data_IF_188020363033
#
_entry.id   IF_188020363033
#
_cell.length_a   1.000
_cell.length_b   1.000
_cell.length_c   1.000
_cell.angle_alpha   90.00
_cell.angle_beta   90.00
_cell.angle_gamma   90.00
#
_symmetry.space_group_name_H-M   'P 1'
#
loop_
_entity.id
_entity.type
_entity.pdbx_description
1 polymer ?
#
# COMPACT_ATOMS: atom_id res chain seq x y z
N UNK A 1 17.42 13.33 -22.76
CA UNK A 1 17.99 13.53 -21.78
C UNK A 1 18.45 12.59 -21.05
N UNK A 2 19.71 12.15 -20.66
CA UNK A 2 20.52 10.67 -20.38
C UNK A 2 20.56 11.19 -18.80
N UNK A 3 19.63 11.17 -17.72
CA UNK A 3 19.52 11.13 -16.62
C UNK A 3 20.98 10.10 -16.19
N UNK A 4 22.11 9.77 -16.51
CA UNK A 4 23.08 9.08 -15.29
C UNK A 4 23.96 10.03 -14.89
N UNK A 5 24.16 9.01 -13.46
CA UNK A 5 25.29 9.54 -12.79
C UNK A 5 26.73 9.68 -12.86
N UNK A 6 27.38 10.68 -12.54
CA UNK A 6 28.34 10.50 -13.38
C UNK A 6 29.34 10.36 -12.63
N UNK A 7 29.51 9.29 -11.38
CA UNK A 7 30.37 8.32 -10.76
C UNK A 7 29.55 7.06 -10.26
N UNK A 8 30.76 6.00 -10.28
CA UNK A 8 30.07 4.77 -10.02
C UNK A 8 29.64 4.72 -8.64
N UNK A 9 30.22 5.51 -8.08
CA UNK A 9 29.16 4.79 -6.16
C UNK A 9 28.06 5.71 -6.37
N UNK A 10 27.54 6.95 -6.82
CA UNK A 10 26.51 7.64 -7.56
C UNK A 10 25.23 6.55 -8.36
N UNK A 11 25.92 5.89 -9.29
CA UNK A 11 25.33 4.95 -10.02
C UNK A 11 24.57 3.75 -8.79
N UNK A 12 25.63 2.87 -7.85
CA UNK A 12 25.34 2.12 -7.38
C UNK A 12 24.73 2.41 -6.28
N UNK A 13 24.50 3.88 -5.62
CA UNK A 13 23.64 4.24 -4.53
C UNK A 13 22.12 4.24 -5.32
N UNK A 14 21.90 4.77 -6.62
CA UNK A 14 21.06 4.67 -7.50
C UNK A 14 20.09 3.44 -7.47
N UNK A 15 21.06 2.28 -7.79
CA UNK A 15 20.77 1.25 -8.31
C UNK A 15 19.69 0.56 -7.21
N UNK A 16 21.14 0.75 -6.36
CA UNK A 16 20.18 -0.12 -4.72
C UNK A 16 18.98 0.59 -3.93
N UNK A 17 18.22 2.09 -4.20
CA UNK A 17 17.42 2.47 -4.02
C UNK A 17 16.51 2.31 -5.18
N UNK A 18 16.80 1.26 -6.31
CA UNK A 18 15.88 1.16 -7.13
C UNK A 18 15.77 -0.44 -7.04
N UNK A 19 16.35 -0.95 -7.04
CA UNK A 19 15.91 -2.41 -6.02
C UNK A 19 14.96 -2.65 -4.48
N UNK A 20 15.01 -1.42 -4.36
CA UNK A 20 14.10 -1.44 -2.80
C UNK A 20 13.39 -0.88 -3.07
N UNK A 21 12.98 -0.39 -4.30
CA UNK A 21 11.47 0.19 -5.02
C UNK A 21 11.12 -1.09 -5.74
N UNK A 22 11.82 -1.68 -5.99
CA UNK A 22 11.17 -3.06 -6.85
C UNK A 22 10.57 -3.96 -6.21
N UNK A 23 11.49 -4.74 -5.34
CA UNK A 23 10.78 -5.23 -3.85
C UNK A 23 9.91 -4.58 -3.49
N UNK A 24 9.20 -3.33 -3.45
CA UNK A 24 8.18 -2.92 -2.25
C UNK A 24 7.02 -3.39 -3.43
N UNK A 25 7.36 -2.79 -4.86
CA UNK A 25 6.10 -2.81 -5.96
C UNK A 25 5.64 -4.53 -6.43
N UNK A 26 6.89 -5.54 -5.84
CA UNK A 26 6.67 -6.75 -6.52
C UNK A 26 5.87 -7.14 -5.20
N UNK A 27 4.31 -7.77 -5.41
CA UNK A 27 3.75 -7.64 -4.29
C UNK A 27 3.10 -9.78 -4.00
N UNK A 28 4.38 -10.17 -4.95
CA UNK A 28 4.43 -11.79 -4.74
C UNK A 28 5.61 -12.32 -3.74
N UNK A 29 6.43 -11.77 -4.00
CA UNK A 29 7.90 -11.87 -2.93
C UNK A 29 7.47 -11.04 -1.65
N UNK A 30 7.81 -11.82 -0.14
CA UNK A 30 7.89 -11.45 0.85
C UNK A 30 8.82 -10.19 0.65
N UNK A 31 8.43 -9.16 1.82
CA UNK A 31 9.93 -7.80 2.05
C UNK A 31 10.28 -8.19 3.26
N UNK A 32 11.62 -8.78 4.12
CA UNK A 32 12.07 -8.92 5.18
C UNK A 32 11.77 -7.75 5.86
N UNK A 33 11.45 -7.19 6.83
CA UNK A 33 11.40 -6.25 7.60
C UNK A 33 9.77 -5.41 7.03
N UNK A 34 9.11 -5.65 5.85
CA UNK A 34 8.21 -4.91 5.34
C UNK A 34 6.60 -5.88 5.77
N UNK A 35 7.40 -7.00 5.17
CA UNK A 35 6.09 -8.04 4.81
C UNK A 35 5.82 -9.47 5.96
N UNK A 36 7.49 -9.61 5.98
CA UNK A 36 7.91 -11.06 6.70
C UNK A 36 9.12 -10.80 7.63
N UNK A 37 9.35 -11.82 8.48
CA UNK A 37 10.26 -11.89 9.45
C UNK A 37 10.11 -10.68 10.76
N UNK A 38 11.03 -10.19 11.19
CA UNK A 38 11.06 -9.02 11.90
C UNK A 38 10.49 -7.89 11.70
N UNK A 39 9.30 -7.52 11.24
CA UNK A 39 8.42 -6.52 10.83
C UNK A 39 9.14 -4.79 12.16
N UNK A 40 9.48 -4.29 10.64
CA UNK A 40 10.33 -2.69 11.68
C UNK A 40 8.83 -1.98 12.24
N UNK A 41 9.72 -1.62 13.22
CA UNK A 41 8.43 -1.04 14.68
C UNK A 41 7.76 0.05 13.48
N UNK A 42 8.30 0.62 13.20
CA UNK A 42 7.38 1.97 12.45
C UNK A 42 6.26 1.51 11.30
N UNK A 43 6.15 0.22 10.86
CA UNK A 43 5.51 -1.03 10.47
C UNK A 43 4.22 -1.87 11.04
N UNK A 44 4.47 -1.93 12.46
CA UNK A 44 4.27 -2.98 12.72
C UNK A 44 2.91 -2.83 12.76
N UNK A 45 2.20 -1.48 13.56
CA UNK A 45 0.87 -1.01 14.05
C UNK A 45 0.07 -0.28 12.72
N UNK A 46 0.81 -1.11 11.24
CA UNK A 46 0.12 -0.42 9.88
C UNK A 46 -0.73 -1.56 9.47
N UNK A 47 -2.33 -0.97 9.42
CA UNK A 47 -3.49 -1.51 8.88
C UNK A 47 -3.61 -2.89 9.83
N UNK A 48 -3.42 -3.04 11.29
CA UNK A 48 -3.96 -4.04 12.20
C UNK A 48 -4.88 -4.72 12.05
N UNK A 49 -5.41 -5.71 11.70
CA UNK A 49 -7.11 -6.16 11.48
C UNK A 49 -7.25 -6.55 12.70
N UNK A 50 -8.81 -5.51 13.49
CA UNK A 50 -8.69 -6.21 14.92
C UNK A 50 -10.69 -5.99 14.53
N UNK A 51 -10.47 -7.10 16.00
CA UNK A 51 -12.17 -6.52 15.78
C UNK A 51 -12.67 -4.76 16.90
N UNK A 52 -13.33 -4.51 16.90
CA UNK A 52 -13.82 -3.00 17.93
C UNK A 52 -14.02 -3.58 18.97
N UNK A 53 -14.27 -4.14 19.12
CA UNK A 53 -14.29 -5.03 20.67
C UNK A 53 -13.57 -5.71 21.09
N UNK A 54 -12.13 -5.90 21.08
CA UNK A 54 -11.45 -6.22 21.36
C UNK A 54 -10.88 -7.89 21.32
N UNK A 55 -12.42 -8.60 21.25
CA UNK A 55 -12.59 -9.98 21.13
C UNK A 55 -11.18 -10.61 20.15
N UNK A 56 -10.63 -12.06 20.11
CA UNK A 56 -10.23 -12.54 18.78
C UNK A 56 -11.22 -12.47 17.86
N UNK A 57 -10.69 -12.31 16.21
CA UNK A 57 -11.49 -12.03 15.04
C UNK A 57 -12.05 -14.02 14.73
N UNK A 58 -12.86 -14.02 14.44
CA UNK A 58 -13.58 -15.57 13.91
C UNK A 58 -13.92 -15.10 12.76
N UNK A 59 -13.51 -16.21 11.60
CA UNK A 59 -13.77 -16.01 10.53
C UNK A 59 -14.96 -17.15 10.09
N UNK A 60 -15.85 -17.55 10.99
CA UNK A 60 -16.48 -18.53 11.01
C UNK A 60 -17.78 -17.97 11.05
N UNK A 61 -17.83 -16.82 11.95
CA UNK A 61 -18.95 -16.03 12.47
C UNK A 61 -19.31 -14.69 11.66
N UNK A 62 -18.50 -14.97 10.62
CA UNK A 62 -18.52 -13.54 9.44
C UNK A 62 -17.89 -12.38 9.89
N UNK A 63 -16.82 -12.41 11.11
CA UNK A 63 -15.86 -11.21 11.25
C UNK A 63 -15.38 -10.91 10.26
N UNK A 64 -15.33 -11.68 9.10
CA UNK A 64 -14.31 -11.26 7.59
C UNK A 64 -14.97 -10.83 6.90
N UNK A 65 -16.61 -10.84 7.06
CA UNK A 65 -17.24 -9.91 5.91
C UNK A 65 -17.09 -8.94 5.44
N UNK A 66 -16.68 -8.72 4.61
CA UNK A 66 -16.78 -7.25 3.89
C UNK A 66 -18.13 -6.56 3.56
N UNK A 67 -18.80 -5.93 4.00
CA UNK A 67 -20.35 -5.66 3.67
C UNK A 67 -20.46 -3.84 4.45
N UNK A 68 -19.24 -3.20 4.33
CA UNK A 68 -19.19 -1.47 4.48
C UNK A 68 -19.58 -0.64 3.23
N UNK A 69 -20.20 -1.59 2.03
CA UNK A 69 -20.38 -0.88 1.27
C UNK A 69 -19.54 -0.31 0.07
N UNK A 70 -17.92 -1.15 -0.18
CA UNK A 70 -16.82 -0.81 -1.10
C UNK A 70 -17.09 -1.00 -2.70
N UNK A 71 -18.48 -1.32 -2.52
CA UNK A 71 -18.67 -2.05 -4.35
C UNK A 71 -20.09 -3.01 -4.41
N UNK A 72 -20.56 -2.73 -5.26
CA UNK A 72 -21.92 -3.27 -5.24
C UNK A 72 -21.83 -3.67 -7.15
N UNK A 73 -23.05 -4.82 -7.31
CA UNK A 73 -23.61 -4.75 -9.06
C UNK A 73 -24.25 -3.89 -9.59
N UNK A 74 -23.69 -3.34 -10.47
CA UNK A 74 -23.91 -2.86 -11.44
C UNK A 74 -25.20 -3.09 -12.48
N UNK A 75 -25.50 -2.20 -13.13
CA UNK A 75 -26.26 -2.83 -14.61
C UNK A 75 -25.62 -4.20 -15.33
N UNK A 76 -25.96 -5.02 -15.77
CA UNK A 76 -24.85 -6.03 -16.93
C UNK A 76 -24.05 -6.89 -15.76
N UNK A 77 -23.66 -6.85 -14.67
CA UNK A 77 -22.92 -7.45 -13.67
C UNK A 77 -21.70 -6.97 -13.70
N UNK A 78 -21.27 -5.41 -14.11
CA UNK A 78 -20.62 -4.52 -13.71
C UNK A 78 -20.09 -4.23 -12.23
N UNK A 79 -18.93 -3.98 -11.45
CA UNK A 79 -18.65 -3.77 -10.19
C UNK A 79 -18.48 -2.32 -10.52
N UNK A 80 -19.62 -1.86 -9.23
CA UNK A 80 -19.81 -0.05 -8.89
C UNK A 80 -19.10 -0.16 -8.17
N UNK A 81 -17.97 1.20 -7.78
CA UNK A 81 -17.74 1.81 -6.68
C UNK A 81 -18.15 2.24 -5.65
N UNK A 82 -18.45 1.59 -4.17
CA UNK A 82 -19.19 2.51 -3.35
C UNK A 82 -18.40 3.04 -2.64
N UNK A 83 -18.71 4.09 -1.68
CA UNK A 83 -17.95 4.69 -0.48
C UNK A 83 -17.28 3.96 0.50
N UNK A 84 -17.46 2.65 1.36
CA UNK A 84 -17.17 2.31 1.82
C UNK A 84 -17.38 2.86 3.60
N UNK A 85 -16.66 2.68 4.78
CA UNK A 85 -16.54 2.75 5.98
C UNK A 85 -15.23 3.07 6.38
N UNK A 86 -15.22 4.27 6.27
CA UNK A 86 -13.96 5.00 7.25
C UNK A 86 -14.05 5.77 7.93
N UNK A 87 -13.31 5.79 9.41
CA UNK A 87 -13.16 6.45 10.68
C UNK A 87 -11.97 6.80 10.41
N UNK A 88 -11.48 8.17 10.89
CA UNK A 88 -10.51 9.05 11.41
C UNK A 88 -10.11 8.82 12.78
N UNK A 89 -9.06 8.18 12.93
CA UNK A 89 -8.29 8.11 14.03
C UNK A 89 -6.69 8.65 14.38
N UNK A 90 -6.75 10.20 14.58
CA UNK A 90 -6.00 11.13 15.01
C UNK A 90 -5.05 11.75 12.97
N UNK A 91 -3.98 10.81 13.17
CA UNK A 91 -3.87 11.13 11.55
C UNK A 91 -3.90 10.08 10.10
N UNK A 92 -4.35 9.03 11.40
CA UNK A 92 -4.88 7.62 10.42
C UNK A 92 -6.25 7.51 10.27
N UNK A 93 -6.20 6.64 9.60
CA UNK A 93 -8.33 6.01 9.23
C UNK A 93 -8.21 4.19 9.94
N UNK A 94 -9.24 4.30 9.89
CA UNK A 94 -9.43 2.89 10.82
C UNK A 94 -10.64 2.57 9.30
N UNK A 95 -9.99 1.61 8.26
CA UNK A 95 -10.66 0.63 7.25
C UNK A 95 -11.71 -0.46 7.61
N UNK A 96 -13.20 0.04 7.82
CA UNK A 96 -13.84 -1.06 8.05
C UNK A 96 -14.07 -1.99 6.76
N UNK A 97 -13.97 -3.61 7.48
CA UNK A 97 -14.83 -4.76 6.72
C UNK A 97 -16.51 -4.74 6.86
N UNK A 98 -16.62 -4.50 8.14
CA UNK A 98 -18.17 -4.66 8.55
C UNK A 98 -18.18 -3.67 9.75
N UNK A 99 -19.38 -4.06 10.52
CA UNK A 99 -19.72 -3.31 11.81
C UNK A 99 -18.82 -3.11 12.91
N UNK A 100 -17.94 -4.66 12.83
CA UNK A 100 -17.44 -4.97 13.94
C UNK A 100 -15.49 -4.82 13.73
N UNK A 101 -15.81 -5.27 12.82
CA UNK A 101 -14.01 -5.95 12.21
C UNK A 101 -13.26 -4.47 11.10
N UNK A 102 -12.63 -3.78 11.31
CA UNK A 102 -11.36 -3.31 10.93
C UNK A 102 -10.09 -3.25 10.74
N UNK A 103 -9.37 -2.47 9.67
CA UNK A 103 -8.05 -2.74 9.61
C UNK A 103 -7.77 -1.22 10.51
N UNK A 104 -6.80 -1.06 11.49
CA UNK A 104 -6.59 -0.26 12.12
C UNK A 104 -5.42 0.22 11.84
N UNK A 105 -5.29 2.08 11.96
CA UNK A 105 -4.10 2.84 11.91
C UNK A 105 -3.70 2.40 10.31
N UNK A 106 -3.97 3.10 9.67
CA UNK A 106 -4.04 3.51 8.40
C UNK A 106 -3.40 4.43 8.00
N UNK A 107 -2.14 4.91 7.71
CA UNK A 107 -1.69 6.11 7.51
C UNK A 107 -2.47 7.18 5.83
N UNK A 108 -2.84 8.21 6.72
CA UNK A 108 -3.64 8.47 5.21
C UNK A 108 -2.98 8.49 3.67
N UNK A 109 -2.11 9.24 3.93
CA UNK A 109 -1.21 9.23 2.21
C UNK A 109 -1.22 7.49 2.32
N UNK A 110 -1.36 6.43 2.90
CA UNK A 110 -1.15 5.02 2.69
C UNK A 110 -2.47 4.91 1.78
N UNK A 111 -4.00 5.35 2.44
CA UNK A 111 -5.42 5.12 1.53
C UNK A 111 -5.30 5.98 0.77
N UNK A 112 -4.79 7.21 0.73
CA UNK A 112 -4.94 8.06 -0.71
C UNK A 112 -3.62 7.39 -1.85
N UNK A 113 -3.02 6.56 -1.46
CA UNK A 113 -2.09 5.72 -2.74
C UNK A 113 -2.61 5.68 -3.85
N UNK A 114 -2.43 6.56 -5.23
CA UNK A 114 -3.43 5.87 -6.34
C UNK A 114 -1.84 5.19 -6.98
N UNK A 115 -2.67 4.29 -8.17
CA UNK A 115 -1.95 3.45 -9.63
C UNK A 115 -2.69 4.25 -10.41
N UNK A 116 -2.57 4.35 -11.24
CA UNK A 116 -3.29 4.38 -12.82
C UNK A 116 -4.15 5.60 -12.69
N UNK A 117 -4.58 6.34 -11.40
CA UNK A 117 -5.56 7.03 -10.72
C UNK A 117 -6.46 6.35 -10.21
N UNK A 118 -6.81 5.43 -9.60
CA UNK A 118 -7.48 4.35 -8.40
C UNK A 118 -6.59 4.49 -7.06
N UNK A 119 -7.71 4.87 -6.44
CA UNK A 119 -6.30 3.97 -5.18
C UNK A 119 -6.52 2.72 -4.85
N UNK A 120 -5.31 2.33 -4.53
CA UNK A 120 -5.47 0.23 -4.64
C UNK A 120 -6.14 0.10 -3.86
N UNK A 121 -6.05 0.33 -2.37
CA UNK A 121 -6.48 -0.24 -1.26
C UNK A 121 -8.13 -0.49 -1.45
N UNK A 122 -8.59 0.83 -1.81
CA UNK A 122 -9.96 1.17 -2.26
C UNK A 122 -10.33 0.57 -3.46
N UNK A 123 -9.94 0.86 -4.64
CA UNK A 123 -10.16 -0.13 -5.63
C UNK A 123 -10.35 -1.94 -5.38
N UNK A 124 -9.28 -2.31 -5.03
CA UNK A 124 -8.89 -4.33 -4.41
C UNK A 124 -10.35 -4.45 -3.61
N UNK A 125 -11.03 -3.80 -2.52
CA UNK A 125 -11.99 -3.58 -1.50
C UNK A 125 -13.39 -3.75 -2.56
N UNK A 126 -13.26 -3.13 -3.66
CA UNK A 126 -14.71 -2.32 -4.57
C UNK A 126 -15.25 -3.67 -5.28
N UNK A 127 -14.26 -5.15 -5.45
CA UNK A 127 -14.74 -5.88 -6.19
C UNK A 127 -14.79 -7.46 -5.36
N UNK A 128 -14.95 -7.51 -4.08
CA UNK A 128 -14.64 -8.41 -2.58
C UNK A 128 -16.12 -8.09 -1.53
N UNK A 129 -17.00 -7.31 -1.80
CA UNK A 129 -17.89 -7.17 -0.76
C UNK A 129 -18.58 -8.80 -0.90
N UNK A 130 -19.08 -9.29 0.01
CA UNK A 130 -19.57 -10.81 0.33
C UNK A 130 -20.47 -11.17 -0.44
N UNK A 131 -21.46 -10.10 -1.52
CA UNK A 131 -22.56 -10.18 -2.31
C UNK A 131 -21.95 -10.34 -3.55
N UNK A 132 -20.97 -9.90 -3.54
CA UNK A 132 -20.00 -9.97 -5.17
C UNK A 132 -19.51 -11.30 -5.28
N UNK A 133 -18.58 -11.30 -4.11
CA UNK A 133 -17.78 -12.34 -3.82
C UNK A 133 -18.15 -13.71 -3.49
N UNK A 134 -19.33 -14.07 -3.03
CA UNK A 134 -20.19 -14.92 -2.45
C UNK A 134 -19.44 -15.43 -0.97
N UNK A 135 -18.59 -14.69 -0.64
CA UNK A 135 -18.10 -15.05 1.09
C UNK A 135 -17.68 -13.71 1.38
N UNK A 136 -17.11 -14.12 2.79
CA UNK A 136 -16.35 -13.51 3.60
C UNK A 136 -14.85 -13.56 2.98
N UNK A 137 -13.88 -12.78 3.17
CA UNK A 137 -12.37 -12.56 2.69
C UNK A 137 -11.77 -13.90 3.64
N UNK A 138 -10.93 -14.31 3.47
CA UNK A 138 -9.92 -15.40 3.53
C UNK A 138 -8.95 -14.45 4.88
N UNK A 139 -8.36 -15.41 5.79
CA UNK A 139 -7.55 -14.84 6.30
C UNK A 139 -6.30 -14.26 5.89
N UNK A 140 -5.54 -14.68 4.63
CA UNK A 140 -4.37 -14.54 3.60
C UNK A 140 -5.17 -13.20 3.13
N UNK A 141 -5.74 -12.72 2.44
CA UNK A 141 -6.46 -11.74 1.85
C UNK A 141 -6.80 -10.45 2.69
N UNK A 142 -6.67 -11.14 3.92
CA UNK A 142 -6.48 -9.84 5.37
C UNK A 142 -5.70 -9.51 5.55
N UNK A 143 -4.50 -10.53 5.29
CA UNK A 143 -3.28 -10.27 5.48
C UNK A 143 -2.57 -9.63 4.18
N UNK A 144 -3.32 -9.81 3.24
CA UNK A 144 -2.52 -8.80 1.78
C UNK A 144 -2.61 -7.70 1.94
N UNK A 145 -4.16 -7.40 2.71
CA UNK A 145 -4.84 -5.82 2.82
C UNK A 145 -3.44 -5.21 3.63
N UNK A 146 -2.75 -5.60 4.72
CA UNK A 146 -1.98 -5.11 5.62
C UNK A 146 -0.70 -5.19 5.09
N UNK A 147 -0.10 -5.99 4.65
CA UNK A 147 0.90 -6.21 3.74
C UNK A 147 0.79 -5.27 2.42
N UNK A 148 0.07 -5.13 2.29
CA UNK A 148 0.10 -3.79 1.03
C UNK A 148 0.34 -2.15 1.51
N UNK A 149 -0.82 -2.22 2.30
CA UNK A 149 -0.42 -1.26 3.51
C UNK A 149 0.87 -0.70 3.94
N UNK A 150 1.77 -2.03 4.30
CA UNK A 150 3.06 -1.57 4.95
C UNK A 150 3.91 -1.67 3.64
N UNK A 151 3.88 -2.02 2.23
CA UNK A 151 5.06 -1.66 1.26
C UNK A 151 4.38 -0.17 0.77
N UNK A 152 3.06 0.41 0.91
CA UNK A 152 2.95 1.26 0.02
C UNK A 152 3.74 2.34 1.65
N UNK A 153 3.40 2.28 2.65
CA UNK A 153 4.14 2.87 4.10
C UNK A 153 5.64 3.26 3.99
N UNK A 154 6.34 2.04 3.45
CA UNK A 154 7.40 2.02 2.99
C UNK A 154 8.34 2.76 1.86
N UNK A 155 7.44 2.52 1.09
CA UNK A 155 7.51 3.00 -0.46
C UNK A 155 7.19 4.69 -0.30
N UNK A 156 6.63 5.23 0.41
CA UNK A 156 6.52 6.41 0.95
C UNK A 156 7.68 7.05 1.92
N UNK A 157 7.99 6.40 2.51
CA UNK A 157 9.03 6.30 3.59
C UNK A 157 10.65 6.13 2.31
N UNK A 158 10.37 6.03 1.09
CA UNK A 158 11.94 5.97 0.84
C UNK A 158 12.03 7.52 -0.36
N UNK A 159 10.55 8.21 0.04
CA UNK A 159 10.60 9.18 -1.26
C UNK A 159 11.73 10.38 -0.75
N UNK A 160 12.17 11.36 0.23
CA UNK A 160 13.05 11.53 0.52
C UNK A 160 14.34 11.32 0.03
N UNK A 161 14.72 9.69 0.15
CA UNK A 161 16.18 9.38 -0.26
C UNK A 161 16.13 9.86 -1.92
N UNK A 162 14.82 9.10 -2.52
CA UNK A 162 14.59 8.82 -3.88
C UNK A 162 14.88 10.57 -4.11
N UNK A 163 14.02 11.74 -3.93
CA UNK A 163 14.40 13.07 -4.04
C UNK A 163 15.58 13.47 -3.79
N UNK A 164 16.59 13.19 -2.66
CA UNK A 164 17.99 13.90 -2.90
C UNK A 164 19.06 12.76 -3.67
N UNK A 165 18.45 11.61 -4.52
CA UNK A 165 19.39 11.19 -5.23
C UNK A 165 19.00 11.80 -6.77
N UNK A 166 17.63 11.93 -6.77
CA UNK A 166 17.21 12.45 -8.33
C UNK A 166 17.84 13.69 -8.14
N UNK A 167 17.90 14.57 -6.94
CA UNK A 167 18.33 15.83 -7.55
C UNK A 167 19.83 16.37 -7.81
N UNK A 168 20.82 15.15 -7.07
CA UNK A 168 22.19 14.79 -7.26
C UNK A 168 22.59 14.45 -8.87
N UNK A 169 21.79 13.62 -9.49
CA UNK A 169 21.64 12.95 -10.80
C UNK A 169 21.60 14.17 -11.38
N UNK A 170 20.56 14.87 -11.78
CA UNK A 170 20.08 16.32 -12.45
C UNK A 170 21.40 17.04 -12.12
N UNK A 171 21.78 17.43 -11.08
CA UNK A 171 22.84 18.07 -10.92
C UNK A 171 24.25 18.02 -11.85
N UNK A 172 24.52 16.43 -11.47
CA UNK A 172 26.35 15.91 -12.27
C UNK A 172 25.39 16.02 -13.81
N UNK A 173 24.59 16.07 -14.40
CA UNK A 173 24.17 15.71 -16.04
C UNK A 173 24.25 17.36 -15.89
N UNK A 174 24.01 18.51 -15.24
CA UNK A 174 24.40 19.67 -15.80
C UNK A 174 25.98 20.07 -15.40
N UNK A 175 26.27 19.50 -14.85
CA UNK A 175 27.74 19.93 -14.65
C UNK A 175 28.95 19.56 -15.63
N UNK A 176 28.69 18.16 -16.74
CA UNK A 176 29.25 17.80 -17.45
C UNK A 176 28.69 18.53 -19.12
N UNK A 177 29.51 19.40 -19.09
CA UNK A 177 28.26 20.70 -20.52
C UNK A 177 28.61 19.76 -21.66
N UNK A 178 28.02 20.68 -23.00
CA UNK A 178 28.28 19.93 -24.58
C UNK A 178 29.12 19.37 -24.69
N UNK A 179 29.03 18.20 -25.32
CA UNK A 179 30.27 17.07 -25.93
C UNK A 179 30.31 17.70 -26.69
N UNK A 180 31.61 19.03 -26.94
CA UNK A 180 32.37 19.50 -28.40
C UNK A 180 32.65 18.54 -28.98
N UNK A 181 32.06 18.64 -30.37
CA UNK A 181 32.25 17.34 -31.59
C UNK A 181 33.88 16.96 -31.72
#
# INVERSE_FOLDING_TARGET
MHLTPATKDAVLASAALGRQVAALLDTETPVPGVTCGAIRGDLKAVAACVRTDGKPINADAGDLDLTAGWGHAGKGGVTMPGRGKVETAGDTLDIYLNGLTCWRNVPAPVWAYTIGGYQVIKKWLSYREKPLLGRGLTVAEVRYVTETARRIAALLALQPALDVNYRATVADTYANGPITP
#
